data_IF_879325746719
#
_entry.id   IF_879325746719
#
_cell.length_a   1.000
_cell.length_b   1.000
_cell.length_c   1.000
_cell.angle_alpha   90.00
_cell.angle_beta   90.00
_cell.angle_gamma   90.00
#
_symmetry.space_group_name_H-M   'P 1'
#
loop_
_entity.id
_entity.type
_entity.pdbx_description
1 polymer ?
#
# COMPACT_ATOMS: atom_id res chain seq x y z
N UNK A 1 -24.49 -13.00 18.93
CA UNK A 1 -23.22 -13.88 18.45
C UNK A 1 -22.57 -12.63 19.10
N UNK A 2 -21.36 -12.67 20.12
CA UNK A 2 -20.82 -11.81 20.80
C UNK A 2 -20.01 -11.59 19.53
N UNK A 3 -19.67 -9.84 19.77
CA UNK A 3 -18.79 -9.29 18.67
C UNK A 3 -17.53 -9.09 18.91
N UNK A 4 -16.32 -9.85 18.58
CA UNK A 4 -15.10 -9.68 18.58
C UNK A 4 -14.20 -8.50 17.83
N UNK A 5 -13.59 -7.22 18.86
CA UNK A 5 -12.87 -6.39 18.20
C UNK A 5 -11.65 -6.68 17.70
N UNK A 6 -11.04 -6.37 16.90
CA UNK A 6 -10.16 -6.34 15.92
C UNK A 6 -8.98 -5.30 16.14
N UNK A 7 -7.74 -5.41 16.50
CA UNK A 7 -7.04 -4.23 16.97
C UNK A 7 -6.02 -4.47 15.99
N UNK A 8 -5.40 -3.21 14.98
CA UNK A 8 -4.66 -2.84 14.20
C UNK A 8 -3.64 -1.98 14.98
N UNK A 9 -2.32 -2.21 15.11
CA UNK A 9 -1.21 -1.78 15.42
C UNK A 9 -0.24 -1.62 14.54
N UNK A 10 0.54 -0.27 14.76
CA UNK A 10 1.53 0.18 13.02
C UNK A 10 3.03 0.88 14.54
N UNK A 11 3.87 -0.67 14.82
CA UNK A 11 4.90 -0.40 15.44
C UNK A 11 6.05 0.59 13.93
N UNK A 12 6.73 2.23 15.00
CA UNK A 12 7.30 2.89 14.25
C UNK A 12 8.69 2.17 13.80
N UNK A 13 9.36 1.45 14.79
CA UNK A 13 10.40 0.97 14.08
C UNK A 13 11.09 -0.79 14.68
N UNK A 14 11.80 -1.48 14.49
CA UNK A 14 12.33 -2.71 14.89
C UNK A 14 12.13 -3.18 16.46
N UNK A 15 12.56 -2.59 16.99
CA UNK A 15 12.38 -2.92 18.18
C UNK A 15 10.72 -2.57 18.95
N UNK A 16 10.22 -2.02 18.70
CA UNK A 16 8.82 -1.80 18.92
C UNK A 16 8.13 -2.99 18.31
N UNK A 17 8.45 -3.45 17.24
CA UNK A 17 7.46 -4.75 16.44
C UNK A 17 8.43 -6.20 17.44
N UNK A 18 9.33 -6.13 17.70
CA UNK A 18 9.98 -7.39 18.86
C UNK A 18 9.44 -7.39 19.91
N UNK A 19 9.51 -6.21 20.71
CA UNK A 19 8.64 -6.25 22.11
C UNK A 19 7.32 -6.71 21.28
N UNK A 20 6.42 -5.82 20.52
CA UNK A 20 4.91 -6.19 20.98
C UNK A 20 4.81 -7.69 20.46
N UNK A 21 5.55 -8.54 19.46
CA UNK A 21 5.86 -9.76 19.44
C UNK A 21 6.09 -10.61 20.52
N UNK A 22 6.88 -9.99 21.09
CA UNK A 22 7.36 -11.09 22.74
C UNK A 22 5.49 -11.19 23.39
N UNK A 23 5.35 -9.88 23.85
CA UNK A 23 4.24 -10.04 24.47
C UNK A 23 3.14 -10.64 23.92
N UNK A 24 2.82 -11.03 22.46
CA UNK A 24 1.72 -11.23 22.09
C UNK A 24 1.93 -12.83 22.29
N UNK A 25 3.00 -12.93 22.00
CA UNK A 25 3.53 -14.78 22.11
C UNK A 25 3.56 -15.06 23.50
N UNK A 26 4.00 -14.59 24.81
CA UNK A 26 3.18 -14.62 26.06
C UNK A 26 2.07 -15.04 26.95
N UNK A 27 1.18 -13.81 25.95
CA UNK A 27 -0.40 -13.89 26.59
C UNK A 27 -0.85 -14.95 25.51
N UNK A 28 -0.34 -15.53 24.25
CA UNK A 28 -0.50 -16.42 24.13
C UNK A 28 -1.76 -16.04 22.76
N UNK A 29 -1.67 -14.69 22.55
CA UNK A 29 -2.58 -13.55 21.22
C UNK A 29 -1.70 -14.62 20.07
N UNK A 30 -2.79 -14.86 19.30
CA UNK A 30 -2.92 -15.36 17.69
C UNK A 30 -2.85 -13.71 17.43
N UNK A 31 -2.01 -13.39 16.40
CA UNK A 31 -1.55 -12.18 15.55
C UNK A 31 -0.98 -12.59 14.18
N UNK A 32 -1.46 -11.59 13.08
CA UNK A 32 -1.27 -11.75 12.06
C UNK A 32 -0.16 -10.74 11.97
N UNK A 33 0.78 -10.58 11.32
CA UNK A 33 1.99 -9.35 10.49
C UNK A 33 1.58 -9.49 9.30
N UNK A 34 1.01 -8.14 8.86
CA UNK A 34 1.07 -8.13 7.23
C UNK A 34 2.25 -7.20 7.17
N UNK A 35 2.59 -7.22 6.09
CA UNK A 35 3.74 -6.10 5.74
C UNK A 35 2.86 -5.55 5.01
N UNK A 36 2.15 -4.08 5.53
CA UNK A 36 1.14 -3.52 5.06
C UNK A 36 2.65 -2.10 4.55
N UNK A 37 2.44 -1.91 3.57
CA UNK A 37 2.71 -0.93 2.15
C UNK A 37 3.77 -1.18 1.85
N UNK A 38 4.76 -1.73 1.66
CA UNK A 38 5.72 -2.15 0.35
C UNK A 38 5.39 -2.60 -0.78
N UNK A 39 4.76 -1.17 -1.02
CA UNK A 39 4.70 -1.09 -2.96
C UNK A 39 5.46 -1.60 -3.50
N UNK A 40 5.26 -2.28 -4.73
CA UNK A 40 6.28 -2.82 -5.70
C UNK A 40 7.56 -1.70 -5.96
N UNK A 41 8.77 -1.60 -5.55
CA UNK A 41 9.64 -0.05 -5.92
C UNK A 41 9.33 -0.07 -7.23
N UNK A 42 9.16 -0.88 -7.86
CA UNK A 42 9.06 -0.89 -9.52
C UNK A 42 7.72 0.26 -9.61
N UNK A 43 6.92 0.01 -8.85
CA UNK A 43 5.34 0.96 -9.17
C UNK A 43 5.95 2.25 -8.41
N UNK A 44 6.67 2.46 -7.39
CA UNK A 44 6.96 3.70 -6.62
C UNK A 44 7.69 4.52 -7.69
N UNK A 45 8.82 3.72 -8.38
CA UNK A 45 10.07 4.26 -9.39
C UNK A 45 9.06 5.21 -10.82
N UNK A 46 7.95 3.80 -11.18
CA UNK A 46 6.71 4.45 -11.64
C UNK A 46 5.99 5.51 -11.59
N UNK A 47 5.75 5.91 -10.35
CA UNK A 47 4.99 7.14 -9.85
C UNK A 47 5.67 8.71 -9.86
N UNK A 48 6.69 8.19 -9.61
CA UNK A 48 7.86 9.09 -9.45
C UNK A 48 8.28 9.73 -10.96
N UNK A 49 8.28 8.81 -11.77
CA UNK A 49 8.82 9.22 -12.84
C UNK A 49 7.41 9.74 -13.97
N UNK A 50 6.10 9.59 -13.14
CA UNK A 50 4.90 9.68 -13.85
C UNK A 50 4.79 11.37 -13.41
N UNK A 51 4.96 11.82 -12.04
CA UNK A 51 5.14 13.34 -11.59
C UNK A 51 6.20 14.28 -12.32
N UNK A 52 7.33 13.68 -12.82
CA UNK A 52 8.39 14.42 -13.75
C UNK A 52 7.50 14.58 -14.85
N UNK A 53 7.49 13.34 -15.73
CA UNK A 53 6.55 13.88 -16.78
C UNK A 53 5.48 14.54 -17.20
N UNK A 54 4.33 14.30 -16.10
CA UNK A 54 3.57 15.64 -16.05
C UNK A 54 4.39 17.07 -15.70
N UNK A 55 4.97 17.30 -14.60
CA UNK A 55 6.04 18.52 -14.69
C UNK A 55 6.50 19.23 -15.62
N UNK A 56 6.95 17.82 -16.55
CA UNK A 56 7.83 18.72 -17.95
C UNK A 56 6.84 18.58 -19.10
N UNK A 57 5.25 18.94 -18.79
CA UNK A 57 4.18 18.53 -20.33
C UNK A 57 4.40 17.03 -20.99
N UNK A 58 4.98 16.19 -20.24
CA UNK A 58 4.60 14.88 -21.39
C UNK A 58 3.57 13.74 -20.72
N UNK A 59 2.25 14.53 -20.92
CA UNK A 59 1.05 13.92 -20.66
C UNK A 59 0.27 13.64 -22.00
N UNK A 60 -0.23 12.92 -22.05
CA UNK A 60 -1.72 13.32 -23.14
C UNK A 60 -2.99 12.86 -22.20
N UNK A 61 -3.59 14.25 -22.92
CA UNK A 61 -5.41 14.65 -21.77
C UNK A 61 -6.15 13.98 -23.32
N UNK A 62 -6.74 12.65 -22.74
CA UNK A 62 -7.52 12.03 -23.14
C UNK A 62 -8.96 12.62 -22.47
N UNK A 63 -10.25 12.78 -23.66
CA UNK A 63 -11.53 12.85 -23.23
C UNK A 63 -12.12 11.69 -22.87
N UNK A 64 -13.24 11.59 -21.85
CA UNK A 64 -14.15 10.34 -21.55
C UNK A 64 -14.40 9.33 -22.61
N UNK A 65 -14.58 10.15 -23.72
CA UNK A 65 -15.52 9.61 -24.94
C UNK A 65 -14.23 8.80 -25.81
N UNK A 66 -12.98 8.77 -25.23
CA UNK A 66 -11.79 8.27 -26.02
C UNK A 66 -11.31 7.30 -25.51
N UNK A 67 -11.14 7.29 -24.03
CA UNK A 67 -10.98 6.33 -23.02
C UNK A 67 -10.52 5.15 -23.55
N UNK A 68 -11.76 3.90 -23.75
CA UNK A 68 -11.65 2.89 -24.32
C UNK A 68 -11.00 2.17 -26.15
N UNK A 69 -10.68 3.12 -26.55
CA UNK A 69 -9.91 3.08 -27.63
C UNK A 69 -8.12 3.47 -27.18
N UNK A 70 -7.99 4.54 -26.42
CA UNK A 70 -6.98 4.60 -25.53
C UNK A 70 -6.46 3.50 -24.87
N UNK A 71 -7.29 2.76 -24.47
CA UNK A 71 -6.68 1.89 -23.67
C UNK A 71 -6.78 0.57 -24.25
N UNK A 72 -7.28 0.18 -25.49
CA UNK A 72 -7.17 -0.70 -26.46
C UNK A 72 -8.39 -2.18 -26.31
N UNK A 73 -9.48 -1.14 -25.34
CA UNK A 73 -10.34 -2.58 -25.03
C UNK A 73 -11.38 -2.34 -25.86
N UNK A 74 -11.44 -1.94 -27.27
CA UNK A 74 -12.34 -1.86 -28.45
C UNK A 74 -11.44 -2.27 -29.74
#
# INVERSE_FOLDING_TARGET
MESKDIFIVHPQNKEEETVLKAFMNALKIKFEVTKDGNYNPDFLVKIEKSGKQFANGEFVSVEKDQLEEFLGLK
#
